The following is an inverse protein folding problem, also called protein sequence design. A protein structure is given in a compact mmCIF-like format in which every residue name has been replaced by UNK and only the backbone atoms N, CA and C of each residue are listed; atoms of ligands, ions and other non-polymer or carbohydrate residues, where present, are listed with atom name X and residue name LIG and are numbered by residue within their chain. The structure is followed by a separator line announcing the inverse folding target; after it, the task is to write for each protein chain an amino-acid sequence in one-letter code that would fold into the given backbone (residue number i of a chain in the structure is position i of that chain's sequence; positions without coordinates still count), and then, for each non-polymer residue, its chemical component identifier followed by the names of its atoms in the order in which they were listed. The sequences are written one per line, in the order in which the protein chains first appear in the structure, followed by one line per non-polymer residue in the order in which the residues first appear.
data_IF_107673638240
#
_entry.id   IF_107673638240
#
_cell.length_a   1.000
_cell.length_b   1.000
_cell.length_c   1.000
_cell.angle_alpha   90.00
_cell.angle_beta   90.00
_cell.angle_gamma   90.00
#
_symmetry.space_group_name_H-M   'P 1'
#
loop_
_entity.id
_entity.type
_entity.pdbx_description
1 polymer ?
#
# COMPACT_ATOMS: atom_id res chain seq x y z
N UNK A 1 -39.48 8.26 -21.02
CA UNK A 1 -38.21 8.81 -20.71
C UNK A 1 -37.29 8.41 -20.40
N UNK A 2 -36.28 8.24 -20.63
CA UNK A 2 -35.06 8.17 -20.89
C UNK A 2 -34.19 8.31 -19.66
N UNK A 3 -33.48 7.47 -19.20
CA UNK A 3 -32.96 7.41 -17.77
C UNK A 3 -31.68 8.11 -18.28
N UNK A 4 -31.24 9.53 -17.68
CA UNK A 4 -29.73 10.50 -18.35
C UNK A 4 -28.64 9.56 -17.81
N UNK A 5 -28.36 9.19 -18.77
CA UNK A 5 -26.79 8.31 -18.89
C UNK A 5 -25.60 9.96 -17.66
N UNK A 6 -26.17 9.83 -16.91
CA UNK A 6 -24.75 10.55 -16.03
C UNK A 6 -23.55 10.23 -15.72
N UNK A 7 -22.74 10.34 -16.64
CA UNK A 7 -21.25 10.16 -16.82
C UNK A 7 -20.42 11.55 -16.18
N UNK A 8 -21.02 11.45 -14.54
CA UNK A 8 -20.07 12.47 -14.02
C UNK A 8 -18.75 12.35 -14.05
N UNK A 9 -18.24 12.88 -15.01
CA UNK A 9 -16.38 13.33 -14.81
C UNK A 9 -16.58 13.48 -13.17
N UNK A 10 -16.12 12.63 -12.39
CA UNK A 10 -15.72 13.27 -11.27
C UNK A 10 -14.23 14.03 -10.62
N UNK A 11 -14.47 15.17 -10.87
CA UNK A 11 -13.40 16.21 -10.81
C UNK A 11 -12.95 16.04 -9.30
N UNK A 12 -11.54 15.46 -9.12
CA UNK A 12 -10.99 15.52 -7.93
C UNK A 12 -11.48 16.30 -6.74
N UNK A 13 -12.36 16.62 -5.85
CA UNK A 13 -11.92 17.46 -4.79
C UNK A 13 -11.19 17.90 -4.28
N UNK A 14 -10.74 19.54 -3.49
CA UNK A 14 -9.85 19.82 -2.85
C UNK A 14 -8.97 19.17 -1.98
N UNK A 15 -10.08 18.04 -1.40
CA UNK A 15 -9.62 17.25 -0.17
C UNK A 15 -8.99 16.15 -0.11
N UNK A 16 -9.16 15.67 -2.07
CA UNK A 16 -8.76 14.77 -2.27
C UNK A 16 -7.35 14.83 -2.82
N UNK A 17 -7.41 16.24 -3.79
CA UNK A 17 -5.79 16.67 -4.05
C UNK A 17 -4.85 17.21 -3.13
N UNK A 18 -5.36 17.64 -2.42
CA UNK A 18 -4.41 18.12 -0.50
C UNK A 18 -4.01 16.91 -0.08
N UNK A 19 -5.31 15.44 -0.12
CA UNK A 19 -5.08 14.36 0.48
C UNK A 19 -3.18 13.67 0.32
N UNK A 20 -3.68 13.87 -1.53
CA UNK A 20 -2.50 13.18 -2.51
C UNK A 20 -1.27 14.02 -2.24
N UNK A 21 -1.22 15.69 -2.03
CA UNK A 21 -0.37 16.16 -2.13
C UNK A 21 0.52 16.03 -0.48
N UNK A 22 -0.04 15.45 0.41
CA UNK A 22 0.57 15.26 1.98
C UNK A 22 1.01 13.98 1.84
N UNK A 23 0.45 13.05 1.55
CA UNK A 23 0.51 11.84 1.31
C UNK A 23 1.94 11.58 0.28
N UNK A 24 2.12 11.99 -0.82
CA UNK A 24 3.10 12.46 -1.68
C UNK A 24 4.72 12.59 -0.90
N UNK A 25 4.34 13.84 0.13
CA UNK A 25 5.22 14.78 0.59
C UNK A 25 6.02 13.57 1.78
N UNK A 26 4.79 12.72 2.22
CA UNK A 26 5.42 12.09 3.74
C UNK A 26 6.21 10.83 3.22
N UNK A 27 5.47 10.38 2.33
CA UNK A 27 6.35 9.26 1.46
C UNK A 27 7.14 9.54 0.70
N UNK A 28 8.05 10.92 0.30
CA UNK A 28 8.98 11.30 -0.22
C UNK A 28 10.02 11.44 0.89
N UNK A 29 9.75 11.46 2.05
CA UNK A 29 10.50 11.79 3.36
C UNK A 29 10.20 13.33 3.32
N UNK A 30 9.93 13.91 2.87
CA UNK A 30 9.89 15.65 2.57
C UNK A 30 9.21 15.59 3.96
N UNK A 31 8.55 15.40 4.27
CA UNK A 31 7.36 14.89 6.23
C UNK A 31 8.39 14.37 6.63
N UNK A 32 9.16 14.32 7.66
CA UNK A 32 9.77 13.19 8.00
C UNK A 32 9.14 12.74 9.03
N UNK A 33 9.57 11.11 9.13
CA UNK A 33 8.94 10.53 10.37
C UNK A 33 9.07 10.67 11.69
N UNK A 34 7.85 10.72 12.33
CA UNK A 34 8.05 11.67 14.17
C UNK A 34 7.15 12.90 13.85
N UNK A 35 7.17 13.41 12.69
CA UNK A 35 7.14 15.38 12.57
C UNK A 35 5.75 15.15 12.72
N UNK A 36 5.35 16.64 13.50
CA UNK A 36 4.27 16.61 13.74
C UNK A 36 3.55 17.44 12.67
N UNK A 37 2.12 17.06 12.44
CA UNK A 37 1.44 17.79 11.04
C UNK A 37 0.20 18.26 12.07
N UNK A 38 0.30 19.87 11.64
CA UNK A 38 -1.38 20.35 11.89
C UNK A 38 -2.07 20.86 11.15
N UNK A 39 -3.53 21.05 11.81
CA UNK A 39 -4.43 21.87 10.90
C UNK A 39 -4.19 23.05 10.20
N UNK A 40 -3.20 23.60 10.97
CA UNK A 40 -3.25 24.79 11.05
C UNK A 40 -2.03 25.10 9.47
N UNK A 41 -1.14 24.64 10.15
CA UNK A 41 0.49 24.33 9.21
C UNK A 41 -0.05 24.00 7.59
N UNK A 42 -0.90 22.80 7.76
CA UNK A 42 -1.46 22.36 6.38
C UNK A 42 -2.53 23.61 5.88
N UNK A 43 -3.22 24.17 6.62
CA UNK A 43 -4.23 25.15 6.18
C UNK A 43 -3.35 26.43 5.45
N UNK A 44 -2.34 27.02 6.39
CA UNK A 44 -1.26 27.86 5.32
C UNK A 44 -0.38 27.52 4.75
N UNK A 45 0.09 26.95 4.93
CA UNK A 45 1.02 26.31 3.40
C UNK A 45 0.29 26.20 2.09
N UNK A 46 -0.47 25.17 2.28
CA UNK A 46 -1.62 24.95 0.75
C UNK A 46 -2.71 26.44 0.31
N UNK A 47 -2.72 26.94 1.44
CA UNK A 47 -3.94 28.16 1.23
C UNK A 47 -5.13 27.84 1.50
N UNK A 48 -5.44 27.04 2.02
CA UNK A 48 -6.76 26.24 1.94
C UNK A 48 -7.14 26.69 3.17
N UNK A 49 -8.98 26.44 3.26
CA UNK A 49 -9.86 26.64 4.45
C UNK A 49 -9.49 25.37 5.93
N UNK A 50 -9.37 25.61 6.84
CA UNK A 50 -8.85 24.92 7.78
C UNK A 50 -9.84 23.93 7.64
N UNK A 51 -11.21 23.49 7.65
CA UNK A 51 -11.60 22.42 7.48
C UNK A 51 -11.49 21.58 6.40
N UNK A 52 -11.13 22.23 5.14
CA UNK A 52 -10.46 21.31 3.95
C UNK A 52 -9.16 20.37 4.45
N UNK A 53 -8.19 20.71 5.64
CA UNK A 53 -6.96 20.64 6.01
C UNK A 53 -7.33 19.42 6.99
N UNK A 54 -8.04 19.61 7.89
CA UNK A 54 -8.88 18.70 8.39
C UNK A 54 -9.19 17.42 8.23
N UNK A 55 -10.13 17.41 6.73
CA UNK A 55 -10.67 16.41 5.93
C UNK A 55 -9.43 15.66 5.28
N UNK A 56 -8.47 16.20 5.07
CA UNK A 56 -7.76 15.99 4.20
C UNK A 56 -6.59 14.68 5.15
N UNK A 57 -6.22 15.83 6.70
CA UNK A 57 -5.82 14.87 7.28
C UNK A 57 -6.42 13.49 8.24
N UNK A 58 -7.61 13.92 8.12
CA UNK A 58 -8.76 12.74 9.00
C UNK A 58 -8.52 11.39 7.65
N UNK A 59 -8.51 11.63 6.29
CA UNK A 59 -7.71 10.66 5.41
C UNK A 59 -6.71 9.86 5.73
N UNK A 60 -5.53 10.72 5.89
CA UNK A 60 -4.04 10.19 6.37
C UNK A 60 -4.04 9.38 7.32
N UNK A 61 -4.84 10.27 8.44
CA UNK A 61 -5.10 9.25 9.87
C UNK A 61 -5.71 7.65 9.20
N UNK A 62 -6.81 7.46 8.34
CA UNK A 62 -7.28 6.19 8.03
C UNK A 62 -6.44 5.59 7.25
N UNK A 63 -5.13 5.91 6.50
CA UNK A 63 -4.32 5.30 5.74
C UNK A 63 -3.17 5.10 6.36
N UNK A 64 -3.46 4.94 7.83
CA UNK A 64 -2.12 5.09 8.63
C UNK A 64 -0.78 5.26 8.18
N UNK A 65 -0.63 7.09 7.16
CA UNK A 65 -0.09 7.94 7.56
C UNK A 65 0.46 8.70 8.36
N UNK A 66 -0.79 8.71 9.22
CA UNK A 66 -0.58 9.57 10.25
C UNK A 66 -1.03 9.00 11.72
N UNK A 67 -0.73 9.23 12.68
CA UNK A 67 -1.28 9.06 13.84
C UNK A 67 -1.46 9.94 14.55
N UNK A 68 -2.78 10.30 15.33
CA UNK A 68 -3.47 11.23 16.20
C UNK A 68 -2.80 10.33 17.79
N UNK A 69 -2.36 10.91 18.61
CA UNK A 69 -2.47 10.57 20.00
C UNK A 69 -4.08 11.44 20.93
N UNK A 70 -4.40 10.82 22.01
CA UNK A 70 -5.90 11.86 22.42
C UNK A 70 -5.24 13.34 22.56
N UNK A 71 -6.06 13.84 21.99
CA UNK A 71 -5.95 15.10 22.33
C UNK A 71 -5.07 16.39 21.36
N UNK A 72 -4.36 15.26 20.66
CA UNK A 72 -2.91 16.13 20.39
C UNK A 72 -3.08 16.23 18.33
N UNK A 73 -1.72 16.51 18.07
CA UNK A 73 -1.49 17.03 16.99
C UNK A 73 -0.88 15.39 16.48
N UNK A 74 -1.53 15.30 15.00
CA UNK A 74 -0.86 13.96 14.16
C UNK A 74 0.46 14.18 14.16
N UNK A 75 0.83 13.51 14.01
CA UNK A 75 2.47 12.49 13.21
C UNK A 75 2.69 11.94 12.36
N UNK A 76 3.72 11.87 11.64
CA UNK A 76 3.88 10.56 10.85
C UNK A 76 4.27 9.60 11.55
N UNK A 77 3.68 8.43 11.80
CA UNK A 77 4.87 7.31 12.66
C UNK A 77 5.57 7.11 12.21
N UNK A 78 7.01 6.92 13.25
CA UNK A 78 7.58 6.12 13.27
C UNK A 78 7.45 4.44 13.66
N UNK A 79 7.98 3.78 12.43
CA UNK A 79 7.53 2.23 12.63
C UNK A 79 8.40 1.99 12.96
N UNK A 80 8.27 1.44 14.18
CA UNK A 80 9.37 0.13 14.61
C UNK A 80 9.26 -1.24 14.23
N UNK A 81 10.23 -2.24 14.80
CA UNK A 81 10.55 -3.36 14.32
C UNK A 81 9.13 -4.56 14.36
N UNK A 82 8.38 -4.28 15.91
CA UNK A 82 7.41 -4.95 16.13
C UNK A 82 5.96 -4.32 15.57
N UNK A 83 5.92 -3.25 15.12
CA UNK A 83 5.19 -2.24 13.50
C UNK A 83 5.04 -3.04 12.25
N UNK A 84 6.15 -3.21 12.05
CA UNK A 84 6.49 -4.30 10.62
C UNK A 84 6.07 -5.66 10.90
N UNK A 85 6.22 -6.53 12.03
CA UNK A 85 5.56 -7.59 12.44
C UNK A 85 3.87 -7.79 12.05
N UNK A 86 3.54 -7.05 13.11
CA UNK A 86 2.07 -6.67 13.32
C UNK A 86 1.47 -6.20 12.00
N UNK A 87 1.90 -5.50 11.02
CA UNK A 87 1.66 -5.30 9.68
C UNK A 87 1.77 -5.97 8.96
N UNK A 88 2.94 -6.79 8.73
CA UNK A 88 3.22 -8.30 7.88
C UNK A 88 2.46 -9.12 8.25
N UNK A 89 2.02 -9.50 9.57
CA UNK A 89 0.78 -10.81 9.92
C UNK A 89 -0.38 -10.26 9.74
N UNK A 90 -1.01 -8.94 10.30
CA UNK A 90 -2.53 -8.93 9.06
C UNK A 90 -2.30 -9.15 7.56
N UNK A 91 -1.40 -8.82 7.06
CA UNK A 91 -1.70 -8.64 5.69
C UNK A 91 -1.24 -10.25 5.39
N UNK A 92 -0.51 -11.40 5.67
CA UNK A 92 -0.47 -12.47 5.45
C UNK A 92 -1.50 -13.03 5.73
N UNK A 93 -2.80 -13.07 6.59
CA UNK A 93 -3.74 -13.62 6.56
C UNK A 93 -5.24 -12.77 5.92
N UNK A 94 -4.90 -11.91 5.33
CA UNK A 94 -5.88 -11.32 4.30
C UNK A 94 -5.45 -11.87 3.12
N UNK A 95 -4.12 -11.65 2.67
CA UNK A 95 -3.54 -11.79 1.37
C UNK A 95 -3.54 -13.53 1.17
N UNK A 96 -3.03 -13.96 1.99
CA UNK A 96 -2.94 -15.68 1.84
C UNK A 96 -4.78 -16.40 1.67
N UNK A 97 -5.36 -16.11 2.28
CA UNK A 97 -7.28 -15.96 1.96
C UNK A 97 -7.51 -15.37 0.68
N UNK A 98 -6.86 -14.49 0.30
CA UNK A 98 -7.06 -13.91 -1.21
C UNK A 98 -6.51 -14.72 -2.08
N UNK A 99 -5.44 -14.94 -2.26
CA UNK A 99 -4.76 -15.99 -3.06
C UNK A 99 -6.00 -17.51 -3.09
N UNK A 100 -6.24 -17.78 -2.35
CA UNK A 100 -6.44 -19.29 -1.97
C UNK A 100 -7.94 -19.08 -2.36
N UNK A 101 -8.82 -17.96 -2.59
CA UNK A 101 -9.89 -17.75 -3.17
C UNK A 101 -10.03 -17.82 -4.35
N UNK A 102 -8.58 -17.25 -5.16
CA UNK A 102 -8.46 -16.69 -6.30
C UNK A 102 -8.08 -18.18 -7.37
N UNK A 103 -7.28 -18.87 -6.69
CA UNK A 103 -6.77 -20.38 -7.23
C UNK A 103 -7.73 -21.38 -6.97
N UNK A 104 -8.78 -20.99 -5.80
CA UNK A 104 -10.36 -22.28 -5.86
C UNK A 104 -10.74 -21.83 -7.63
N UNK A 105 -10.86 -20.16 -8.30
CA UNK A 105 -11.95 -20.25 -9.23
C UNK A 105 -10.90 -20.28 -10.48
N UNK A 106 -9.20 -20.05 -10.01
CA UNK A 106 -8.31 -20.15 -11.25
C UNK A 106 -8.59 -18.50 -11.88
N UNK A 107 -8.12 -18.17 -11.15
CA UNK A 107 -8.71 -16.37 -11.85
C UNK A 107 -7.05 -15.56 -11.47
N UNK A 108 -6.57 -15.59 -12.61
CA UNK A 108 -5.55 -14.77 -12.58
C UNK A 108 -5.70 -13.21 -12.59
N UNK A 109 -5.57 -12.33 -12.24
CA UNK A 109 -5.90 -10.47 -12.58
C UNK A 109 -5.01 -10.40 -13.17
N UNK A 110 -5.26 -9.48 -14.37
CA UNK A 110 -4.67 -9.28 -15.66
C UNK A 110 -3.70 -7.89 -15.26
N UNK A 111 -4.33 -7.16 -14.05
CA UNK A 111 -3.25 -6.18 -13.51
C UNK A 111 -2.31 -7.21 -12.61
N UNK A 112 -2.31 -8.15 -11.84
CA UNK A 112 -1.17 -8.23 -11.20
C UNK A 112 0.11 -8.87 -12.12
N UNK A 113 -0.47 -9.38 -13.48
CA UNK A 113 0.66 -9.49 -14.97
C UNK A 113 1.62 -8.63 -15.08
N UNK A 114 1.21 -7.62 -15.01
CA UNK A 114 1.36 -6.17 -15.57
C UNK A 114 2.18 -5.69 -14.40
N UNK A 115 2.02 -5.86 -13.04
CA UNK A 115 2.90 -5.75 -12.13
C UNK A 115 4.22 -6.38 -12.04
N UNK A 116 3.86 -8.04 -12.08
CA UNK A 116 5.31 -8.86 -12.78
C UNK A 116 6.47 -8.24 -13.49
N UNK A 117 5.47 -7.88 -14.88
CA UNK A 117 6.25 -7.24 -15.77
C UNK A 117 6.72 -6.06 -15.17
N UNK A 118 6.37 -5.06 -14.91
CA UNK A 118 6.75 -3.96 -14.60
C UNK A 118 8.43 -3.98 -13.72
N UNK A 119 8.30 -5.03 -13.07
CA UNK A 119 8.94 -4.90 -11.52
C UNK A 119 10.20 -6.18 -12.14
N UNK A 120 9.85 -6.66 -13.12
CA UNK A 120 11.03 -7.34 -14.51
C UNK A 120 11.79 -6.18 -15.15
N UNK A 121 11.19 -5.41 -15.81
CA UNK A 121 11.91 -4.49 -16.30
C UNK A 121 12.30 -2.80 -15.52
N UNK A 122 11.82 -2.51 -14.44
CA UNK A 122 12.28 -1.92 -13.70
C UNK A 122 13.98 -2.36 -12.73
N UNK A 123 14.04 -3.62 -12.94
CA UNK A 123 15.67 -4.01 -12.92
C UNK A 123 16.91 -3.30 -13.21
N UNK A 124 16.75 -2.77 -14.66
CA UNK A 124 17.75 -1.98 -14.97
C UNK A 124 17.88 -0.72 -14.42
N UNK A 125 17.10 0.48 -14.29
CA UNK A 125 17.08 1.65 -13.18
C UNK A 125 15.77 1.89 -12.33
N UNK A 126 15.80 1.26 -11.34
CA UNK A 126 14.28 1.57 -10.49
C UNK A 126 14.29 2.92 -9.29
N UNK A 127 14.07 4.25 -9.91
CA UNK A 127 13.75 4.90 -8.11
C UNK A 127 13.14 4.09 -7.20
N UNK A 128 13.22 4.17 -6.23
CA UNK A 128 12.64 3.47 -5.36
C UNK A 128 11.20 3.64 -4.93
N UNK A 129 10.75 4.34 -5.24
CA UNK A 129 9.11 5.42 -4.87
C UNK A 129 8.91 4.33 -6.50
N UNK A 130 8.89 4.27 -7.37
CA UNK A 130 8.23 3.55 -8.24
C UNK A 130 8.22 1.98 -8.54
N UNK A 131 9.39 1.46 -7.71
CA UNK A 131 9.43 -0.24 -6.95
C UNK A 131 8.72 -0.41 -6.04
N UNK A 132 8.51 0.39 -5.17
CA UNK A 132 7.84 0.12 -4.10
C UNK A 132 6.01 0.11 -4.25
N UNK A 133 5.63 1.16 -5.87
CA UNK A 133 4.39 1.35 -6.10
C UNK A 133 4.19 -0.03 -7.10
N UNK A 134 5.15 -0.81 -7.69
CA UNK A 134 4.41 -1.47 -8.30
C UNK A 134 4.27 -3.24 -7.49
N UNK A 135 5.32 -2.96 -6.32
CA UNK A 135 4.94 -3.88 -5.56
C UNK A 135 3.71 -3.78 -4.50
N UNK A 136 3.73 -2.71 -3.77
CA UNK A 136 2.20 -2.52 -3.14
C UNK A 136 0.95 -2.60 -4.63
N UNK A 137 1.34 -2.06 -5.92
CA UNK A 137 0.22 -2.69 -7.16
C UNK A 137 -0.25 -3.93 -6.98
N UNK A 138 1.09 -5.08 -7.16
CA UNK A 138 0.86 -6.02 -7.40
C UNK A 138 -0.19 -7.14 -6.33
N UNK A 139 0.07 -6.81 -4.89
CA UNK A 139 -0.72 -7.09 -3.92
C UNK A 139 -2.50 -6.66 -3.39
N UNK A 140 -2.67 -5.34 -3.92
CA UNK A 140 -3.33 -4.46 -4.24
C UNK A 140 -4.19 -5.20 -5.39
N UNK A 141 -4.06 -5.66 -6.23
CA UNK A 141 -4.85 -6.31 -7.71
C UNK A 141 -5.08 -7.91 -7.21
N UNK A 142 -4.29 -8.43 -6.71
CA UNK A 142 -5.24 -9.67 -5.92
C UNK A 142 -6.37 -9.28 -5.14
N UNK A 143 -6.30 -8.16 -4.25
CA UNK A 143 -7.33 -8.40 -3.02
C UNK A 143 -8.45 -7.44 -4.45
N UNK A 144 -8.14 -6.62 -5.40
CA UNK A 144 -9.57 -6.00 -5.78
C UNK A 144 -10.06 -7.40 -6.74
N UNK A 145 -9.25 -8.02 -7.28
CA UNK A 145 -9.83 -8.90 -8.32
C UNK A 145 -11.16 -9.92 -7.63
N UNK A 146 -11.70 -9.70 -6.45
CA UNK A 146 -12.21 -10.68 -5.26
C UNK A 146 -13.59 -9.75 -5.12
N UNK A 147 -13.69 -8.78 -5.70
CA UNK A 147 -14.80 -7.51 -6.43
C UNK A 147 -14.85 -7.23 -4.94
N UNK A 148 -14.75 -7.33 -3.79
CA UNK A 148 -14.98 -6.55 -2.78
C UNK A 148 -14.74 -5.81 -1.76
N UNK A 149 -15.54 -4.69 -1.85
CA UNK A 149 -15.35 -3.20 -1.58
C UNK A 149 -15.61 -2.57 -0.52
N UNK A 150 -15.81 -3.77 0.76
CA UNK A 150 -15.47 -4.12 2.00
C UNK A 150 -13.90 -4.64 2.65
N UNK A 151 -13.41 -5.62 1.86
CA UNK A 151 -12.38 -5.67 2.02
C UNK A 151 -11.72 -4.92 0.95
N UNK A 152 -11.24 -4.59 0.18
CA UNK A 152 -10.60 -3.46 -0.73
C UNK A 152 -10.09 -2.12 -0.10
N UNK A 153 -11.70 -1.65 1.18
CA UNK A 153 -11.41 -0.55 2.15
C UNK A 153 -10.57 -1.12 3.14
N UNK A 154 -10.61 -2.21 3.80
CA UNK A 154 -9.91 -2.69 4.79
C UNK A 154 -8.58 -3.17 4.66
N UNK A 155 -8.12 -3.21 3.57
CA UNK A 155 -6.88 -3.55 2.50
C UNK A 155 -6.16 -2.21 2.34
N UNK A 156 -6.70 -1.27 2.20
CA UNK A 156 -6.28 0.07 1.25
C UNK A 156 -5.98 0.78 3.01
N UNK A 157 -6.43 0.58 3.38
CA UNK A 157 -5.92 0.93 5.26
C UNK A 157 -4.44 0.66 5.46
N UNK A 158 -4.10 -0.76 5.20
CA UNK A 158 -2.89 -1.48 5.48
C UNK A 158 -1.97 -1.03 4.47
N UNK A 159 -2.06 -0.95 3.27
CA UNK A 159 -1.49 -0.45 2.07
C UNK A 159 -0.67 1.01 2.27
N UNK A 160 -1.51 2.11 3.01
CA UNK A 160 -0.47 3.46 3.55
C UNK A 160 0.46 2.93 4.43
N UNK A 161 0.56 1.91 5.30
CA UNK A 161 1.37 1.83 6.33
C UNK A 161 2.36 0.98 5.68
N UNK A 162 1.81 0.05 4.58
CA UNK A 162 3.33 -0.81 4.24
C UNK A 162 3.67 0.11 3.26
N UNK A 163 3.65 1.10 2.63
CA UNK A 163 3.91 2.06 1.99
C UNK A 163 5.28 2.73 3.10
N UNK A 164 4.84 3.55 3.88
CA UNK A 164 5.49 4.30 4.65
C UNK A 164 6.95 3.39 4.97
N UNK A 165 6.43 2.11 5.23
CA UNK A 165 7.33 1.04 6.09
C UNK A 165 8.01 0.79 5.28
N UNK A 166 8.03 0.39 3.73
CA UNK A 166 9.12 0.55 3.08
C UNK A 166 10.00 1.57 2.44
N UNK A 167 8.79 2.93 2.45
CA UNK A 167 9.61 4.17 2.15
C UNK A 167 10.69 4.07 3.24
N UNK A 168 10.52 3.88 4.96
CA UNK A 168 11.56 4.32 6.03
C UNK A 168 12.49 3.08 5.84
N UNK A 169 12.53 1.85 5.40
CA UNK A 169 13.27 0.91 5.14
C UNK A 169 14.30 0.59 3.84
N UNK A 170 14.33 1.81 3.15
CA UNK A 170 14.78 1.91 1.64
C UNK A 170 16.24 1.22 1.68
N UNK A 171 16.44 0.38 0.79
CA UNK A 171 17.52 0.02 -0.32
C UNK A 171 17.45 -1.32 -0.35
N UNK A 172 16.40 -2.30 -0.32
CA UNK A 172 16.27 -3.77 0.31
C UNK A 172 15.44 -4.02 -1.36
N UNK A 173 14.92 -3.84 -1.60
CA UNK A 173 13.61 -4.61 -3.26
C UNK A 173 14.62 -5.21 -3.80
N UNK A 174 14.83 -6.23 -3.74
CA UNK A 174 15.48 -7.40 -4.91
C UNK A 174 14.54 -7.53 -5.92
N UNK A 175 14.45 -6.34 -6.52
CA UNK A 175 13.10 -6.57 -7.94
C UNK A 175 12.68 -7.60 -8.83
N UNK A 176 14.38 -8.07 -9.12
CA UNK A 176 14.33 -9.47 -10.20
C UNK A 176 13.41 -10.81 -8.99
N UNK A 177 13.68 -11.03 -8.08
CA UNK A 177 13.91 -12.26 -7.01
C UNK A 177 11.94 -11.92 -6.60
N UNK A 178 11.70 -10.56 -6.55
CA UNK A 178 10.45 -10.36 -6.39
C UNK A 178 9.39 -10.91 -7.36
N UNK A 179 9.94 -10.51 -8.24
CA UNK A 179 9.06 -10.57 -9.59
C UNK A 179 8.82 -12.02 -9.95
N UNK A 180 9.77 -13.31 -9.44
CA UNK A 180 9.64 -14.66 -9.28
C UNK A 180 9.12 -15.11 -8.49
N UNK A 181 9.57 -14.94 -7.45
CA UNK A 181 7.96 -14.97 -6.02
C UNK A 181 6.61 -14.71 -6.69
N UNK A 182 6.45 -13.84 -7.42
CA UNK A 182 5.05 -12.98 -7.62
C UNK A 182 4.28 -14.20 -9.13
N UNK A 183 5.48 -14.50 -9.49
CA UNK A 183 5.19 -15.52 -10.97
C UNK A 183 4.73 -16.90 -10.18
N UNK A 184 5.68 -16.79 -9.66
CA UNK A 184 5.16 -18.34 -8.35
C UNK A 184 3.74 -18.58 -7.92
N UNK A 185 3.31 -17.30 -7.01
CA UNK A 185 2.47 -17.06 -7.16
C UNK A 185 0.83 -17.26 -7.42
N UNK A 186 1.05 -16.40 -9.05
CA UNK A 186 0.04 -16.64 -10.12
C UNK A 186 0.19 -17.81 -10.47
N UNK A 187 1.07 -18.60 -11.24
CA UNK A 187 1.08 -20.16 -11.37
C UNK A 187 0.69 -20.81 -10.43
N UNK A 188 0.57 -20.81 -9.33
CA UNK A 188 -0.18 -21.37 -8.37
C UNK A 188 -1.58 -21.18 -8.54
N UNK A 189 -2.20 -20.31 -8.72
CA UNK A 189 -3.72 -19.44 -8.82
C UNK A 189 -3.72 -19.91 -10.38
N UNK A 190 -3.06 -20.04 -11.66
CA UNK A 190 -3.66 -20.31 -12.71
C UNK A 190 -3.71 -21.87 -12.37
N UNK A 191 -3.15 -23.30 -11.83
CA UNK A 191 -3.37 -23.98 -11.62
C UNK A 191 -4.14 -24.51 -10.82
N UNK A 192 -4.71 -23.36 -10.27
CA UNK A 192 -5.93 -24.30 -8.81
C UNK A 192 -5.58 -24.70 -7.85
N UNK A 193 -3.97 -24.49 -7.67
CA UNK A 193 -3.06 -25.07 -6.31
C UNK A 193 -3.67 -24.36 -5.11
N UNK A 194 -4.86 -24.52 -4.46
CA UNK A 194 -5.21 -23.54 -3.17
C UNK A 194 -4.04 -23.42 -2.52
N UNK A 195 -3.46 -24.63 -2.10
CA UNK A 195 -2.65 -25.02 -0.95
C UNK A 195 -1.49 -24.25 -1.21
N UNK A 196 -0.67 -24.55 -2.59
CA UNK A 196 0.47 -23.71 -3.02
C UNK A 196 0.48 -22.34 -3.02
N UNK A 197 -0.93 -21.87 -3.66
CA UNK A 197 -0.69 -20.45 -3.92
C UNK A 197 -0.71 -19.26 -2.48
N UNK A 198 -1.94 -20.40 -1.14
CA UNK A 198 -1.71 -19.91 -0.10
C UNK A 198 0.46 -20.00 0.57
N UNK A 199 1.15 -20.90 0.53
CA UNK A 199 2.03 -21.13 0.56
C UNK A 199 3.11 -20.27 0.37
N UNK A 200 3.08 -20.01 -0.95
CA UNK A 200 4.31 -18.61 -1.89
C UNK A 200 3.50 -17.71 -1.32
N UNK A 201 2.97 -17.41 -1.24
CA UNK A 201 2.30 -15.98 -0.56
C UNK A 201 2.57 -15.49 0.99
N UNK A 202 2.23 -16.91 1.84
CA UNK A 202 2.74 -16.48 2.97
C UNK A 202 4.61 -16.72 2.79
N UNK A 203 5.09 -17.48 2.64
CA UNK A 203 6.87 -17.20 2.20
C UNK A 203 7.37 -16.12 1.35
N UNK A 204 6.84 -15.62 0.48
CA UNK A 204 6.95 -14.10 0.41
C UNK A 204 7.03 -12.83 1.18
N UNK A 205 5.84 -13.09 2.02
CA UNK A 205 5.58 -11.95 3.29
C UNK A 205 6.65 -12.17 4.33
N UNK A 206 6.58 -13.38 4.75
CA UNK A 206 7.57 -13.48 5.50
C UNK A 206 9.32 -13.24 5.15
N UNK A 207 9.63 -13.54 3.87
CA UNK A 207 10.89 -13.36 3.72
C UNK A 207 10.89 -11.47 3.55
N UNK A 208 9.72 -10.96 2.99
CA UNK A 208 9.21 -9.40 3.29
C UNK A 208 9.81 -8.57 4.39
N UNK A 209 9.41 -9.39 5.63
CA UNK A 209 9.45 -9.42 6.96
C UNK A 209 10.83 -8.97 7.20
N UNK A 210 10.94 -10.10 7.08
CA UNK A 210 12.70 -10.19 7.39
C UNK A 210 13.59 -9.62 7.32
N UNK A 211 13.55 -9.19 6.11
CA UNK A 211 14.57 -8.10 5.13
C UNK A 211 14.30 -6.71 5.75
N UNK A 212 12.95 -6.10 5.68
CA UNK A 212 12.57 -4.99 6.75
C UNK A 212 13.00 -4.82 8.15
N UNK A 213 12.83 -6.17 9.00
CA UNK A 213 13.37 -6.19 10.34
C UNK A 213 14.77 -6.07 10.27
N UNK A 214 15.47 -6.71 9.61
CA UNK A 214 16.58 -6.79 9.51
C UNK A 214 17.21 -5.89 9.60
N UNK A 215 17.08 -4.70 8.44
CA UNK A 215 17.35 -3.14 7.91
C UNK A 215 17.14 -2.41 8.92
N UNK A 216 16.13 -2.88 9.30
CA UNK A 216 15.72 -1.54 10.57
C UNK A 216 16.35 -1.64 11.67
N UNK A 217 17.27 -2.94 12.18
CA UNK A 217 18.00 -3.42 13.26
C UNK A 217 19.95 -2.90 13.23
N UNK A 218 20.13 -2.68 11.48
CA UNK A 218 21.54 -2.44 10.67
C UNK A 218 21.72 -0.91 11.47
N UNK A 219 20.54 -0.11 11.10
CA UNK A 219 20.61 1.76 11.26
C UNK A 219 20.39 2.12 12.50
#
# INVERSE_FOLDING_TARGET
MSPVDQNELSVPSLVDVLHAAIRDRILKGDIEPGASVTEMSIATQYSVARPTAKAAMERLVVDGLLRRSTNKTARVPLLDTEDVRDLYFSRELIERSVVERLAMKRLVPDEAEKYVTALRDAADEPTVTAAVSVDLGFHRSLVTALNSPRLIRLYDGLMGEAHLCMAQAYGILQTERVADEYSRILEAIEAGDVQAAGDEMSGHLDRACLRLVSHMRAN
#
